data_IF_012341305094
#
_entry.id   IF_012341305094
#
_cell.length_a   1.000
_cell.length_b   1.000
_cell.length_c   1.000
_cell.angle_alpha   90.00
_cell.angle_beta   90.00
_cell.angle_gamma   90.00
#
_symmetry.space_group_name_H-M   'P 1'
#
loop_
_entity.id
_entity.type
_entity.pdbx_description
1 polymer ?
#
# COMPACT_ATOMS: atom_id res chain seq x y z
N UNK A 1 22.86 -20.73 7.76
CA UNK A 1 22.50 -20.29 6.24
C UNK A 1 23.43 -20.35 5.43
N UNK A 2 22.80 -21.46 4.80
CA UNK A 2 24.76 -21.64 3.85
C UNK A 2 24.58 -20.72 2.40
N UNK A 3 25.75 -20.26 2.33
CA UNK A 3 26.36 -18.92 1.42
C UNK A 3 25.37 -18.87 -0.43
N UNK A 4 25.24 -20.41 -0.60
CA UNK A 4 24.26 -19.99 -1.98
C UNK A 4 22.59 -19.92 -1.49
N UNK A 5 22.07 -20.38 -0.44
CA UNK A 5 20.90 -19.48 -0.08
C UNK A 5 20.50 -17.72 -0.22
N UNK A 6 21.53 -17.45 0.34
CA UNK A 6 21.83 -15.93 0.61
C UNK A 6 22.02 -14.97 -0.85
N UNK A 7 22.89 -15.73 -1.56
CA UNK A 7 23.12 -15.41 -2.73
C UNK A 7 21.34 -15.33 -3.66
N UNK A 8 20.85 -16.75 -3.57
CA UNK A 8 19.60 -16.93 -4.21
C UNK A 8 18.59 -16.07 -3.77
N UNK A 9 18.51 -15.02 -2.79
CA UNK A 9 17.94 -14.56 -2.05
C UNK A 9 18.01 -12.56 -2.21
N UNK A 10 19.74 -12.92 -2.02
CA UNK A 10 19.56 -11.34 -2.96
C UNK A 10 19.53 -11.36 -4.46
N UNK A 11 19.46 -12.35 -5.37
CA UNK A 11 18.81 -12.57 -6.52
C UNK A 11 18.11 -12.02 -6.80
N UNK A 12 16.93 -13.07 -6.01
CA UNK A 12 15.44 -12.55 -5.90
C UNK A 12 15.17 -11.33 -5.76
N UNK A 13 15.62 -10.93 -4.62
CA UNK A 13 15.62 -9.48 -3.95
C UNK A 13 14.99 -8.61 -4.78
N UNK A 14 16.70 -8.59 -6.16
CA UNK A 14 16.90 -7.44 -7.02
C UNK A 14 16.28 -8.04 -8.38
N UNK A 15 15.48 -9.20 -8.69
CA UNK A 15 14.51 -8.89 -9.61
C UNK A 15 12.81 -8.21 -9.23
N UNK A 16 12.49 -8.59 -7.93
CA UNK A 16 11.57 -8.03 -7.21
C UNK A 16 11.33 -6.63 -7.37
N UNK A 17 12.49 -5.83 -7.16
CA UNK A 17 12.79 -4.05 -7.03
C UNK A 17 12.77 -3.72 -8.61
N UNK A 18 13.47 -4.62 -9.65
CA UNK A 18 13.21 -4.02 -10.93
C UNK A 18 11.97 -4.01 -11.45
N UNK A 19 11.05 -5.50 -11.04
CA UNK A 19 9.81 -5.45 -11.74
C UNK A 19 9.18 -4.35 -10.93
N UNK A 20 9.16 -4.32 -9.59
CA UNK A 20 8.44 -3.31 -8.85
C UNK A 20 8.96 -1.77 -9.85
N UNK A 21 9.98 -1.79 -10.32
CA UNK A 21 10.34 -0.04 -10.79
C UNK A 21 9.73 -0.40 -11.72
N UNK A 22 9.58 -1.43 -12.74
CA UNK A 22 8.84 -1.24 -14.26
C UNK A 22 7.43 -1.29 -13.79
N UNK A 23 7.32 -1.83 -12.54
CA UNK A 23 5.31 -1.68 -12.60
C UNK A 23 4.76 -0.54 -12.25
N UNK A 24 5.87 0.69 -11.50
CA UNK A 24 5.59 1.88 -11.63
C UNK A 24 4.67 2.66 -12.52
N UNK A 25 4.89 2.03 -14.14
CA UNK A 25 4.38 2.98 -15.00
C UNK A 25 2.71 2.32 -15.01
N UNK A 26 2.19 1.37 -14.61
CA UNK A 26 0.95 1.17 -14.76
C UNK A 26 0.22 1.80 -13.54
N UNK A 27 0.84 3.19 -12.33
CA UNK A 27 0.29 3.75 -11.88
C UNK A 27 -0.01 5.43 -12.16
N UNK A 28 -1.18 5.89 -12.07
CA UNK A 28 -1.48 6.68 -12.84
C UNK A 28 -1.75 7.24 -11.27
N UNK A 29 -1.30 8.84 -10.42
CA UNK A 29 -1.65 9.79 -9.45
C UNK A 29 -2.79 10.09 -9.48
N UNK A 30 -3.51 9.85 -8.81
CA UNK A 30 -4.84 10.69 -8.45
C UNK A 30 -4.77 12.32 -7.28
N UNK A 31 -4.00 11.36 -6.05
CA UNK A 31 -4.28 12.37 -4.87
C UNK A 31 -2.80 12.08 -4.35
N UNK A 32 -1.93 13.42 -4.18
CA UNK A 32 -0.03 13.00 -4.05
C UNK A 32 -0.20 14.26 -2.41
N UNK A 33 -0.29 13.32 -1.57
CA UNK A 33 -0.06 13.71 -0.34
C UNK A 33 1.19 13.56 1.28
N UNK A 34 2.22 12.74 -0.11
CA UNK A 34 3.27 12.63 0.28
C UNK A 34 4.06 13.15 0.99
N UNK A 35 3.63 14.61 0.83
CA UNK A 35 5.00 15.49 0.85
C UNK A 35 4.26 15.84 2.27
N UNK A 36 3.79 15.27 2.80
CA UNK A 36 2.95 15.76 4.34
C UNK A 36 3.43 14.34 5.53
N UNK A 37 4.42 13.31 4.82
CA UNK A 37 4.81 12.36 5.74
C UNK A 37 5.78 12.53 6.62
N UNK A 38 5.79 12.54 7.71
CA UNK A 38 6.71 12.75 8.93
C UNK A 38 7.55 12.24 9.11
N UNK A 39 8.35 12.16 10.25
CA UNK A 39 9.86 11.34 10.43
C UNK A 39 9.63 10.35 11.45
N UNK A 40 8.58 9.23 11.68
CA UNK A 40 8.17 8.76 12.73
C UNK A 40 6.70 8.07 12.46
N UNK A 41 6.34 8.90 11.20
CA UNK A 41 5.08 8.31 10.43
C UNK A 41 4.65 6.53 10.62
N UNK A 42 3.99 6.03 11.22
CA UNK A 42 3.19 4.76 10.71
C UNK A 42 2.67 4.84 8.85
N UNK A 43 2.90 4.15 7.86
CA UNK A 43 2.60 3.90 7.06
C UNK A 43 1.80 2.67 6.35
N UNK A 44 0.43 2.98 5.87
CA UNK A 44 0.02 1.63 5.03
C UNK A 44 0.03 1.68 3.92
N UNK A 45 0.26 0.55 3.72
CA UNK A 45 0.09 0.51 2.07
C UNK A 45 -0.83 -0.52 1.78
N UNK A 46 -2.04 -0.64 1.10
CA UNK A 46 -3.06 -1.26 0.29
C UNK A 46 -3.25 -1.11 -0.92
N UNK A 47 -3.97 -1.97 -1.56
CA UNK A 47 -4.74 -1.99 -2.75
C UNK A 47 -6.22 -2.69 -2.66
N UNK A 48 -7.26 -1.84 -3.36
CA UNK A 48 -8.28 -1.78 -3.35
C UNK A 48 -9.16 -2.12 -5.07
N UNK A 49 -10.49 -2.55 -4.36
CA UNK A 49 -11.37 -2.83 -5.72
C UNK A 49 -12.66 -2.61 -5.10
N UNK A 50 -13.13 -1.49 -5.49
CA UNK A 50 -15.14 -1.98 -5.24
C UNK A 50 -15.06 -1.75 -3.99
N UNK A 51 -14.31 -1.12 -2.89
CA UNK A 51 -14.07 -0.91 -1.47
C UNK A 51 -14.98 -0.13 -0.90
N UNK A 52 -16.02 0.99 -1.41
CA UNK A 52 -16.40 1.99 -0.80
C UNK A 52 -17.08 1.85 0.67
N UNK A 53 -17.63 1.02 0.58
CA UNK A 53 -18.38 -0.01 1.56
C UNK A 53 -17.53 0.03 2.87
N UNK A 54 -16.29 -0.73 2.96
CA UNK A 54 -15.28 -1.35 4.12
C UNK A 54 -14.41 0.10 4.54
N UNK A 55 -14.15 1.16 3.49
CA UNK A 55 -13.03 2.20 3.69
C UNK A 55 -13.28 2.99 4.53
N UNK A 56 -14.39 3.27 4.93
CA UNK A 56 -14.93 4.20 6.20
C UNK A 56 -14.06 3.67 7.27
N UNK A 57 -14.70 2.41 7.81
CA UNK A 57 -14.65 1.43 8.73
C UNK A 57 -13.29 1.46 8.96
N UNK A 58 -12.20 0.58 7.63
CA UNK A 58 -10.64 0.33 7.66
C UNK A 58 -10.48 1.47 7.73
N UNK A 59 -10.44 2.63 7.40
CA UNK A 59 -9.11 4.27 7.49
C UNK A 59 -9.51 4.40 8.91
N UNK A 60 -10.34 4.67 9.60
CA UNK A 60 -11.00 4.65 11.04
C UNK A 60 -10.40 3.60 12.09
N UNK A 61 -10.06 2.00 11.54
CA UNK A 61 -9.66 1.18 12.44
C UNK A 61 -7.94 1.82 12.68
N UNK A 62 -7.57 1.53 11.77
CA UNK A 62 -5.88 2.01 11.41
C UNK A 62 -5.54 3.49 12.13
N UNK A 63 -6.47 4.32 11.79
CA UNK A 63 -6.42 5.34 12.32
C UNK A 63 -5.93 5.82 13.74
N UNK A 64 -7.32 4.93 14.32
CA UNK A 64 -7.35 4.47 15.93
C UNK A 64 -5.84 3.64 16.29
N UNK A 65 -5.10 2.94 15.68
CA UNK A 65 -4.48 2.20 15.69
C UNK A 65 -2.60 3.41 15.87
N UNK A 66 -3.00 4.06 15.15
CA UNK A 66 -1.56 5.34 15.14
C UNK A 66 -1.11 5.34 14.02
N UNK A 67 -1.95 4.62 12.55
CA UNK A 67 -1.33 4.94 11.22
C UNK A 67 -1.61 6.60 10.61
N UNK A 68 -0.65 6.77 10.44
CA UNK A 68 -0.78 8.79 10.04
C UNK A 68 -0.78 8.90 8.51
N UNK A 69 -0.74 7.55 7.48
CA UNK A 69 -0.74 7.82 6.36
C UNK A 69 -0.78 7.17 5.55
N UNK A 70 -1.85 6.85 4.55
CA UNK A 70 -2.13 5.55 3.43
C UNK A 70 -1.70 5.79 2.53
N UNK A 71 -1.31 4.77 1.89
CA UNK A 71 -0.76 5.00 0.75
C UNK A 71 -1.65 3.69 -0.39
N UNK A 72 -2.74 4.11 -1.10
CA UNK A 72 -3.75 3.31 -1.32
C UNK A 72 -3.50 3.39 -2.67
N UNK A 73 -3.85 2.03 -3.50
CA UNK A 73 -3.47 2.04 -4.99
C UNK A 73 -5.19 1.09 -4.92
N UNK A 74 -5.99 2.14 -6.35
CA UNK A 74 -7.42 1.93 -6.41
C UNK A 74 -6.83 1.03 -8.00
N UNK A 75 -7.73 -0.21 -7.93
CA UNK A 75 -7.31 -0.89 -9.26
C UNK A 75 -8.65 -1.32 -9.78
N UNK A 76 -9.34 0.34 -10.61
CA UNK A 76 -10.00 0.39 -10.86
C UNK A 76 -11.68 0.11 -11.21
N UNK A 77 -12.05 0.84 -9.47
CA UNK A 77 -13.43 0.66 -9.58
C UNK A 77 -14.44 1.52 -9.70
N UNK A 78 -15.69 0.85 -9.48
CA UNK A 78 -16.60 1.57 -10.50
C UNK A 78 -17.69 2.13 -9.43
N UNK A 79 -17.70 1.51 -7.81
CA UNK A 79 -18.10 1.79 -6.87
C UNK A 79 -18.27 3.39 -5.50
N UNK A 80 -17.52 4.36 -6.24
CA UNK A 80 -17.10 5.75 -5.70
C UNK A 80 -16.02 5.31 -4.33
N UNK A 81 -15.24 4.48 -4.90
CA UNK A 81 -14.17 3.80 -3.97
C UNK A 81 -12.94 5.04 -4.03
N UNK A 82 -12.68 5.22 -5.39
CA UNK A 82 -11.81 6.26 -6.05
C UNK A 82 -11.92 7.82 -5.15
N UNK A 83 -13.64 8.02 -5.22
CA UNK A 83 -13.66 9.49 -4.89
C UNK A 83 -13.75 9.77 -3.25
N UNK A 84 -14.22 8.52 -2.90
CA UNK A 84 -13.96 8.79 -1.53
C UNK A 84 -12.43 8.68 -0.76
N UNK A 85 -11.72 8.36 -1.00
CA UNK A 85 -10.08 8.20 -1.05
C UNK A 85 -9.74 9.70 -1.00
N UNK A 86 -10.15 10.18 -2.80
CA UNK A 86 -9.42 11.32 -2.77
C UNK A 86 -9.77 12.52 -2.21
N UNK A 87 -11.06 12.00 -1.45
CA UNK A 87 -11.05 13.22 -0.20
C UNK A 87 -10.88 13.03 1.01
N UNK A 88 -10.10 11.91 1.47
CA UNK A 88 -9.39 11.59 2.45
C UNK A 88 -8.00 12.48 2.26
N UNK A 89 -7.67 13.21 3.64
CA UNK A 89 -6.54 14.25 4.23
C UNK A 89 -5.34 13.58 3.46
N UNK A 90 -5.25 12.45 4.91
CA UNK A 90 -4.06 11.24 5.50
C UNK A 90 -3.81 10.11 3.87
N UNK A 91 -4.59 10.26 2.72
CA UNK A 91 -4.47 9.66 1.90
C UNK A 91 -4.10 9.95 0.78
N UNK A 92 -2.86 9.23 0.81
CA UNK A 92 -2.13 9.38 -1.07
C UNK A 92 -2.76 8.03 -2.02
N UNK A 93 -2.91 8.34 -3.33
CA UNK A 93 -3.98 7.74 -3.97
C UNK A 93 -3.31 8.00 -5.20
N UNK A 94 -3.37 6.40 -6.02
CA UNK A 94 -3.00 6.09 -7.57
C UNK A 94 -3.83 5.55 -7.93
N UNK A 95 -4.37 5.58 -9.03
CA UNK A 95 -5.08 4.39 -9.62
C UNK A 95 -4.20 3.45 -10.95
N UNK A 96 -4.84 2.57 -11.35
CA UNK A 96 -4.13 1.32 -12.08
C UNK A 96 -5.65 0.90 -13.01
N UNK A 97 -5.56 0.82 -14.52
CA UNK A 97 -6.63 -0.42 -14.91
C UNK A 97 -5.48 -1.58 -15.54
N UNK A 98 -4.77 -1.53 -14.64
CA UNK A 98 -3.60 -2.70 -14.98
C UNK A 98 -4.13 -4.33 -14.53
N UNK A 99 -3.53 -5.18 -15.08
CA UNK A 99 -4.13 -6.79 -14.32
C UNK A 99 -3.55 -6.83 -13.15
N UNK A 100 -4.42 -7.17 -11.90
CA UNK A 100 -4.28 -7.06 -11.09
C UNK A 100 -2.94 -8.36 -10.51
N UNK A 101 -3.48 -9.69 -11.17
CA UNK A 101 -3.49 -11.00 -11.40
C UNK A 101 -1.58 -10.95 -12.03
N UNK A 102 -1.51 -9.94 -13.18
CA UNK A 102 0.41 -9.83 -13.28
C UNK A 102 0.86 -8.96 -12.90
N UNK A 103 -0.02 -8.17 -11.84
CA UNK A 103 0.69 -6.97 -10.48
C UNK A 103 1.04 -8.24 -9.32
N UNK A 104 0.68 -9.29 -9.71
CA UNK A 104 1.13 -10.62 -8.30
C UNK A 104 0.26 -9.49 -7.15
N UNK A 105 -0.90 -9.88 -7.64
CA UNK A 105 -1.82 -9.59 -6.62
C UNK A 105 -1.90 -8.08 -5.78
N UNK A 106 -1.40 -7.36 -6.89
CA UNK A 106 -0.93 -5.48 -6.20
C UNK A 106 0.43 -5.53 -5.77
N UNK A 107 0.92 -6.56 -5.09
CA UNK A 107 2.21 -6.97 -4.16
C UNK A 107 3.22 -5.84 -5.21
N UNK A 108 3.62 -6.33 -6.33
CA UNK A 108 4.40 -5.07 -7.50
C UNK A 108 4.43 -4.07 -6.84
N UNK A 109 3.36 -2.82 -7.68
CA UNK A 109 2.52 -1.64 -7.17
C UNK A 109 2.96 -1.45 -5.89
N UNK A 110 2.91 -2.34 -4.60
CA UNK A 110 2.56 -1.58 -3.53
C UNK A 110 4.20 -1.76 -3.10
N UNK A 111 5.02 -2.89 -3.30
CA UNK A 111 6.65 -2.63 -3.51
C UNK A 111 7.03 -1.45 -4.10
N UNK A 112 6.79 -1.17 -5.06
CA UNK A 112 7.30 0.45 -5.86
C UNK A 112 7.04 1.25 -4.45
N UNK A 113 5.67 1.49 -4.14
CA UNK A 113 5.05 2.68 -2.98
C UNK A 113 6.54 2.57 -2.26
N UNK A 114 6.26 1.30 -0.94
CA UNK A 114 7.17 1.07 0.26
C UNK A 114 8.82 1.73 -0.53
N UNK A 115 9.46 1.32 -1.95
CA UNK A 115 10.31 1.58 -1.96
C UNK A 115 10.71 2.85 -1.83
N UNK A 116 9.97 3.65 -2.44
CA UNK A 116 10.15 5.09 -2.71
C UNK A 116 9.68 6.16 -1.34
N UNK A 117 8.31 5.08 -0.83
CA UNK A 117 8.14 6.01 0.46
C UNK A 117 7.99 5.79 2.34
N UNK A 118 8.77 4.39 1.95
CA UNK A 118 9.04 3.38 3.22
C UNK A 118 9.96 3.40 3.91
N UNK A 119 11.41 3.91 3.12
CA UNK A 119 12.48 3.65 3.73
C UNK A 119 11.87 4.85 5.49
N UNK A 120 12.75 4.13 6.39
CA UNK A 120 12.95 4.76 7.60
C UNK A 120 11.36 5.24 8.46
N UNK A 121 10.38 4.04 8.28
CA UNK A 121 9.00 4.65 8.55
C UNK A 121 8.37 2.80 8.87
N UNK A 122 7.84 2.50 9.97
CA UNK A 122 7.14 1.04 10.39
C UNK A 122 5.95 1.43 9.05
N UNK A 123 6.07 0.20 8.55
CA UNK A 123 4.89 0.05 7.45
C UNK A 123 4.30 -1.35 7.69
N UNK A 124 2.68 -1.14 7.62
CA UNK A 124 1.31 -1.91 7.44
C UNK A 124 1.47 -2.56 5.81
N UNK A 125 1.23 -3.66 5.61
CA UNK A 125 0.60 -4.01 4.53
C UNK A 125 -0.79 -4.41 4.19
N UNK A 126 -1.76 -4.33 3.80
CA UNK A 126 -2.76 -5.30 4.31
C UNK A 126 -4.16 -4.88 3.19
N UNK A 127 -5.31 -5.45 3.09
CA UNK A 127 -6.23 -5.57 2.48
C UNK A 127 -7.28 -5.09 2.81
N UNK A 128 -8.30 -4.53 2.39
CA UNK A 128 -9.43 -3.42 3.21
C UNK A 128 -10.46 -4.53 3.79
N UNK A 129 -9.81 -5.90 3.62
CA UNK A 129 -11.06 -7.05 4.76
C UNK A 129 -10.18 -7.51 5.81
N UNK A 130 -8.97 -6.85 5.81
CA UNK A 130 -7.65 -7.38 6.98
C UNK A 130 -7.71 -6.49 8.03
N UNK A 131 -7.60 -7.24 9.51
CA UNK A 131 -7.39 -6.28 10.05
C UNK A 131 -6.49 -6.77 11.26
N UNK A 132 -5.88 -5.90 11.51
CA UNK A 132 -4.30 -6.50 12.36
C UNK A 132 -4.55 -6.26 13.59
N UNK A 133 -4.62 -7.56 14.66
CA UNK A 133 -4.68 -7.58 15.80
C UNK A 133 -3.60 -8.07 16.46
N UNK A 134 -3.31 -7.62 17.87
CA UNK A 134 -2.31 -7.63 18.39
C UNK A 134 -2.28 -8.17 19.84
N UNK A 135 -1.72 -8.88 20.64
CA UNK A 135 -1.81 -8.89 21.95
C UNK A 135 -2.06 -8.02 22.84
N UNK A 136 -2.65 -8.05 23.47
CA UNK A 136 -3.43 -6.24 24.61
C UNK A 136 -3.62 -5.72 23.54
N UNK A 137 -4.43 -5.28 22.26
CA UNK A 137 -5.23 -4.74 21.77
C UNK A 137 -6.63 -4.60 22.66
N UNK A 138 -7.27 -3.53 22.99
CA UNK A 138 -8.62 -3.47 23.71
C UNK A 138 -9.15 -2.95 22.36
N UNK A 139 -9.75 -3.27 21.29
CA UNK A 139 -10.55 -3.28 20.64
C UNK A 139 -12.16 -3.14 20.92
#
# INVERSE_FOLDING_TARGET
MGFAQSYRLRVQRKRWRIRAFRKRRELTRVADRTGQIRKRDILLFSTCRNEAIRLPYFLRYYRDMGVSHFLIVDNDSTDGTRDYLAGQEDVSLWTTAASYKRARFGVDWLNWLQLKHGHGHWTLTVDPDEFFIYPFCDT
#
